data_IF_567335135037
#
_entry.id   IF_567335135037
#
_cell.length_a   1.000
_cell.length_b   1.000
_cell.length_c   1.000
_cell.angle_alpha   90.00
_cell.angle_beta   90.00
_cell.angle_gamma   90.00
#
_symmetry.space_group_name_H-M   'P 1'
#
loop_
_entity.id
_entity.type
_entity.pdbx_description
1 polymer ?
#
# COMPACT_ATOMS: atom_id res chain seq x y z
N UNK A 1 6.30 -23.74 7.21
CA UNK A 1 5.96 -23.46 6.31
C UNK A 1 5.11 -22.42 6.19
N UNK A 2 5.46 -21.55 5.18
CA UNK A 2 5.01 -20.35 4.67
C UNK A 2 4.52 -20.26 2.96
N UNK A 3 3.47 -19.95 3.19
CA UNK A 3 2.93 -20.29 1.60
C UNK A 3 2.33 -19.01 0.98
N UNK A 4 3.23 -18.27 0.24
CA UNK A 4 2.75 -16.79 -0.22
C UNK A 4 2.56 -16.51 -1.89
N UNK A 5 0.91 -16.16 -2.16
CA UNK A 5 0.47 -15.80 -3.44
C UNK A 5 1.19 -14.84 -4.14
N UNK A 6 1.65 -13.56 -3.24
CA UNK A 6 2.51 -12.62 -4.31
C UNK A 6 3.43 -12.08 -3.41
N UNK A 7 3.92 -11.56 -2.77
CA UNK A 7 5.42 -11.10 -2.51
C UNK A 7 5.31 -11.52 -1.25
N UNK A 8 6.59 -11.88 -0.30
CA UNK A 8 7.05 -12.07 1.13
C UNK A 8 6.74 -10.23 1.62
N UNK A 9 6.05 -10.57 2.65
CA UNK A 9 6.05 -8.92 3.02
C UNK A 9 4.60 -8.61 3.44
N UNK A 10 3.77 -8.74 2.68
CA UNK A 10 2.13 -8.50 2.67
C UNK A 10 2.06 -7.10 2.43
N UNK A 11 0.73 -7.06 2.34
CA UNK A 11 0.49 -4.97 2.19
C UNK A 11 1.07 -4.44 3.04
N UNK A 12 0.94 -4.11 4.56
CA UNK A 12 1.82 -3.68 5.09
C UNK A 12 3.01 -2.75 4.61
N UNK A 13 3.79 -3.93 4.01
CA UNK A 13 5.34 -3.67 3.92
C UNK A 13 5.69 -3.14 2.61
N UNK A 14 4.71 -3.37 1.73
CA UNK A 14 4.82 -3.12 0.31
C UNK A 14 4.16 -2.56 -0.59
N UNK A 15 2.51 -2.15 -0.20
CA UNK A 15 1.73 -1.79 -0.62
C UNK A 15 0.39 -1.26 0.19
N UNK A 16 1.00 -0.76 1.14
CA UNK A 16 0.21 -0.24 2.47
C UNK A 16 0.84 0.84 3.14
N UNK A 17 1.21 0.29 4.82
CA UNK A 17 2.06 1.03 5.75
C UNK A 17 2.95 1.98 5.36
N UNK A 18 3.87 1.24 5.30
CA UNK A 18 5.44 1.24 4.88
C UNK A 18 5.06 2.69 3.92
N UNK A 19 4.72 2.25 2.43
CA UNK A 19 5.20 3.17 1.24
C UNK A 19 4.04 4.42 1.57
N UNK A 20 3.04 4.13 1.86
CA UNK A 20 2.19 5.23 2.33
C UNK A 20 2.54 6.22 3.44
N UNK A 21 3.12 5.96 4.30
CA UNK A 21 3.71 6.57 5.39
C UNK A 21 5.27 8.01 5.09
N UNK A 22 5.67 6.89 4.03
CA UNK A 22 6.71 7.86 2.93
C UNK A 22 5.85 9.04 1.94
N UNK A 23 4.69 8.97 1.44
CA UNK A 23 3.92 9.88 1.00
C UNK A 23 3.34 11.43 2.46
N UNK A 24 2.68 10.51 3.36
CA UNK A 24 2.28 11.41 4.45
C UNK A 24 3.58 12.03 4.99
N UNK A 25 4.80 11.55 5.02
CA UNK A 25 5.58 12.48 5.44
C UNK A 25 5.96 13.56 4.86
N UNK A 26 6.30 13.04 3.33
CA UNK A 26 6.33 14.37 2.61
C UNK A 26 5.25 15.60 2.85
N UNK A 27 4.07 15.00 3.29
CA UNK A 27 2.54 16.10 3.60
C UNK A 27 2.84 16.53 4.41
N UNK A 28 3.47 15.83 5.61
CA UNK A 28 3.85 16.84 6.33
C UNK A 28 4.70 17.46 6.67
N UNK A 29 5.77 17.79 5.92
CA UNK A 29 6.62 18.84 5.52
C UNK A 29 6.46 19.91 4.49
N UNK A 30 5.33 19.69 3.64
CA UNK A 30 4.19 20.89 3.17
C UNK A 30 3.72 21.56 4.60
N UNK A 31 2.85 20.53 5.15
CA UNK A 31 2.20 21.31 6.32
C UNK A 31 2.95 22.49 7.71
N UNK A 32 4.10 21.95 7.74
CA UNK A 32 5.44 22.22 8.05
C UNK A 32 5.96 23.57 7.41
N UNK A 33 5.76 23.50 6.27
CA UNK A 33 6.36 25.00 5.58
C UNK A 33 5.38 25.97 5.61
N UNK A 34 4.00 25.56 5.79
CA UNK A 34 2.80 26.21 5.24
C UNK A 34 2.49 27.02 6.72
N UNK A 35 2.61 26.29 7.76
CA UNK A 35 2.68 26.92 9.07
C UNK A 35 3.59 27.70 9.92
N UNK A 36 5.06 27.30 9.25
CA UNK A 36 6.09 28.44 9.41
C UNK A 36 6.10 29.58 9.90
N UNK A 37 5.17 30.42 9.57
CA UNK A 37 5.10 31.96 9.47
C UNK A 37 4.57 31.93 11.09
N UNK A 38 3.91 31.49 11.69
CA UNK A 38 3.51 31.18 13.02
C UNK A 38 4.24 31.33 14.22
N UNK A 39 5.32 30.24 13.95
CA UNK A 39 6.78 30.05 14.35
C UNK A 39 7.74 31.31 14.30
N UNK A 40 6.65 32.40 13.52
CA UNK A 40 8.18 33.49 12.93
C UNK A 40 9.48 33.19 12.32
N UNK A 41 8.90 31.73 10.73
CA UNK A 41 10.14 31.11 10.13
C UNK A 41 9.71 31.85 9.06
N UNK A 42 10.80 32.10 8.13
CA UNK A 42 10.43 32.24 6.62
C UNK A 42 10.91 31.10 6.24
N UNK A 43 9.60 31.09 5.56
CA UNK A 43 9.86 29.17 4.84
C UNK A 43 8.70 29.43 3.22
N UNK A 44 9.66 28.97 2.16
CA UNK A 44 8.94 28.83 0.86
C UNK A 44 8.86 27.29 0.44
N UNK A 45 7.76 27.69 -0.38
CA UNK A 45 7.78 26.27 -0.92
C UNK A 45 7.60 26.57 -2.38
N UNK A 46 8.29 25.91 -3.17
CA UNK A 46 9.18 26.12 -4.49
C UNK A 46 8.42 24.90 -5.20
N UNK A 47 7.58 23.99 -5.15
CA UNK A 47 7.03 23.21 -5.60
C UNK A 47 7.86 21.81 -4.72
N UNK A 48 6.61 20.75 -5.30
CA UNK A 48 6.72 19.35 -5.08
C UNK A 48 6.91 18.70 -6.36
N UNK A 49 8.02 17.81 -6.45
CA UNK A 49 8.69 16.90 -7.21
C UNK A 49 7.52 15.26 -6.95
N UNK A 50 6.92 15.64 -8.02
CA UNK A 50 5.73 13.90 -7.39
C UNK A 50 6.71 13.11 -7.84
N UNK A 51 7.26 12.87 -9.18
CA UNK A 51 7.77 11.74 -9.38
C UNK A 51 8.58 11.42 -8.65
N UNK A 52 9.77 12.57 -8.52
CA UNK A 52 10.86 11.72 -7.31
C UNK A 52 10.65 11.33 -5.84
N UNK A 53 8.88 11.69 -5.78
CA UNK A 53 8.78 11.53 -4.28
C UNK A 53 8.13 9.68 -4.27
N UNK A 54 7.62 10.01 -5.59
CA UNK A 54 7.21 8.18 -5.72
C UNK A 54 8.25 7.05 -5.81
N UNK A 55 9.51 7.56 -6.58
CA UNK A 55 10.84 7.16 -6.70
C UNK A 55 11.43 6.85 -5.17
N UNK A 56 11.16 7.91 -4.31
CA UNK A 56 12.03 8.04 -3.24
C UNK A 56 10.90 6.96 -2.13
N UNK A 57 9.68 6.60 -2.32
CA UNK A 57 8.43 5.68 -1.96
C UNK A 57 9.69 4.04 -2.13
N UNK A 58 10.03 3.97 -3.36
CA UNK A 58 10.41 2.92 -4.17
C UNK A 58 11.31 2.22 -2.96
N UNK A 59 12.48 3.28 -2.78
CA UNK A 59 13.28 2.73 -1.83
C UNK A 59 13.26 1.98 -0.27
N UNK A 60 12.29 2.52 -0.20
CA UNK A 60 11.97 1.89 1.19
C UNK A 60 10.90 0.45 1.29
N UNK A 61 10.36 -0.30 -0.32
CA UNK A 61 9.91 -1.36 -0.37
C UNK A 61 10.92 -1.98 -1.35
N UNK A 62 11.82 -1.41 -1.94
CA UNK A 62 12.70 -2.56 -2.80
C UNK A 62 13.38 -3.06 -1.76
N UNK A 63 13.29 -4.60 -2.16
CA UNK A 63 14.70 -6.01 -1.53
C UNK A 63 13.76 -6.08 -0.28
N UNK A 64 12.91 -5.50 0.39
CA UNK A 64 11.45 -6.36 1.30
C UNK A 64 11.22 -7.45 1.46
N UNK A 65 10.66 -8.01 -0.01
CA UNK A 65 10.47 -9.69 -0.19
C UNK A 65 11.78 -10.70 0.25
N UNK A 66 12.58 -10.26 -0.43
CA UNK A 66 13.72 -11.11 -0.52
C UNK A 66 14.28 -11.01 1.15
N UNK A 67 14.21 -9.65 2.01
CA UNK A 67 14.52 -9.88 2.70
C UNK A 67 13.68 -10.29 4.01
N UNK A 68 12.24 -10.74 3.77
CA UNK A 68 10.97 -10.96 4.71
C UNK A 68 11.24 -12.25 4.23
N UNK A 69 11.47 -12.94 3.28
CA UNK A 69 11.53 -14.76 2.50
C UNK A 69 12.59 -15.23 3.76
N UNK A 70 14.30 -14.33 3.62
CA UNK A 70 15.29 -14.69 4.30
C UNK A 70 15.35 -14.84 5.84
N UNK A 71 14.38 -13.65 6.21
CA UNK A 71 14.18 -13.97 8.01
C UNK A 71 13.79 -14.90 7.96
N UNK A 72 12.75 -15.73 7.56
CA UNK A 72 11.63 -17.51 7.42
C UNK A 72 12.83 -18.05 7.38
N UNK A 73 13.65 -18.35 6.07
CA UNK A 73 14.83 -18.95 6.19
C UNK A 73 15.74 -19.12 7.02
N UNK A 74 16.14 -18.14 7.78
CA UNK A 74 17.06 -18.23 9.01
C UNK A 74 16.27 -18.42 10.19
N UNK A 75 14.98 -18.69 10.28
CA UNK A 75 14.63 -19.36 10.96
C UNK A 75 14.09 -21.12 11.24
N UNK A 76 14.85 -21.28 9.95
CA UNK A 76 14.66 -23.22 9.61
C UNK A 76 12.95 -23.18 9.45
N UNK A 77 11.87 -21.97 8.72
CA UNK A 77 11.19 -22.05 8.34
C UNK A 77 11.04 -22.14 6.46
N UNK A 78 10.07 -22.93 5.87
CA UNK A 78 10.14 -23.57 4.50
C UNK A 78 9.29 -22.22 3.81
N UNK A 79 9.46 -21.80 2.96
CA UNK A 79 8.96 -20.84 1.71
C UNK A 79 8.25 -21.16 0.82
N UNK A 80 7.75 -21.20 0.33
CA UNK A 80 6.95 -21.39 -1.37
C UNK A 80 5.99 -20.02 -2.07
N UNK A 81 6.65 -19.97 -2.88
CA UNK A 81 5.74 -18.61 -3.67
C UNK A 81 5.32 -19.45 -4.76
N UNK A 82 3.52 -18.97 -4.53
CA UNK A 82 2.36 -19.77 -5.14
C UNK A 82 1.08 -19.38 -4.17
N UNK A 83 0.06 -19.44 -4.97
CA UNK A 83 -1.22 -19.61 -4.74
C UNK A 83 -1.79 -20.71 -3.91
N UNK A 84 -1.96 -21.01 -2.50
CA UNK A 84 -2.44 -21.72 -1.69
C UNK A 84 -4.14 -22.45 -1.87
N UNK A 85 -4.62 -23.43 -2.14
CA UNK A 85 -6.27 -24.02 -1.87
C UNK A 85 -6.16 -25.09 -1.36
N UNK A 86 -6.64 -25.53 -0.58
CA UNK A 86 -7.58 -26.66 0.48
C UNK A 86 -7.58 -27.54 -0.65
N UNK A 87 -7.56 -28.76 -0.74
CA UNK A 87 -7.50 -30.00 -1.38
C UNK A 87 -8.00 -31.19 -0.21
N UNK A 88 -8.14 -31.17 0.89
CA UNK A 88 -8.65 -31.75 1.74
C UNK A 88 -8.66 -30.93 3.21
N UNK A 89 -9.23 -31.73 4.53
CA UNK A 89 -9.31 -31.49 5.86
C UNK A 89 -8.15 -30.74 6.27
N UNK A 90 -6.97 -31.43 5.65
CA UNK A 90 -5.74 -30.86 6.60
C UNK A 90 -4.29 -30.96 5.37
N UNK A 91 -5.12 -30.86 4.08
CA UNK A 91 -4.42 -30.70 2.93
C UNK A 91 -4.41 -29.73 1.95
N UNK A 92 -3.28 -29.06 1.25
CA UNK A 92 -2.87 -27.60 0.79
C UNK A 92 -2.25 -28.33 -0.40
N UNK A 93 -2.76 -27.72 -1.55
CA UNK A 93 -2.18 -27.77 -2.67
C UNK A 93 -1.64 -26.47 -3.35
N UNK A 94 -0.37 -26.69 -3.79
CA UNK A 94 0.39 -25.49 -4.28
C UNK A 94 1.61 -25.86 -5.54
N UNK A 95 0.86 -25.33 -6.76
CA UNK A 95 1.99 -25.32 -7.85
C UNK A 95 2.03 -26.98 -8.19
N UNK A 96 0.82 -27.49 -7.94
CA UNK A 96 0.65 -28.71 -7.97
C UNK A 96 1.64 -29.70 -6.96
N UNK A 97 1.30 -29.47 -6.13
CA UNK A 97 2.15 -30.20 -5.15
C UNK A 97 1.44 -29.95 -4.05
N UNK A 98 1.20 -31.27 -3.23
CA UNK A 98 0.22 -31.42 -1.83
C UNK A 98 0.93 -31.29 -0.70
N UNK A 99 0.84 -30.50 0.28
CA UNK A 99 1.55 -30.28 1.42
C UNK A 99 0.55 -30.85 2.89
N UNK A 100 0.57 -31.75 3.72
CA UNK A 100 -0.69 -32.10 4.53
C UNK A 100 -0.11 -31.07 6.01
N UNK A 101 -0.59 -30.26 6.51
CA UNK A 101 -0.43 -29.85 7.38
C UNK A 101 -1.48 -30.27 8.93
N UNK A 102 -0.97 -30.42 10.34
CA UNK A 102 -1.50 -30.48 11.47
C UNK A 102 -2.46 -29.51 11.81
N UNK A 103 -2.08 -28.05 11.84
CA UNK A 103 -2.64 -26.61 11.91
C UNK A 103 -2.38 -25.76 10.43
N UNK A 104 -3.23 -24.74 10.86
CA UNK A 104 -3.63 -24.09 9.27
C UNK A 104 -3.64 -22.48 9.82
N UNK A 105 -3.07 -21.71 9.27
CA UNK A 105 -3.23 -20.43 9.78
C UNK A 105 -3.49 -19.37 8.33
N UNK A 106 -4.61 -19.34 8.61
CA UNK A 106 -5.05 -18.51 6.69
C UNK A 106 -4.96 -17.27 7.31
N UNK A 107 -3.69 -16.61 6.60
CA UNK A 107 -3.27 -14.95 6.64
C UNK A 107 -3.47 -14.47 5.40
N UNK A 108 -4.61 -14.34 4.23
CA UNK A 108 -4.52 -14.57 3.07
C UNK A 108 -4.49 -12.91 2.65
N UNK A 109 -5.06 -12.03 3.88
CA UNK A 109 -4.99 -10.68 3.83
C UNK A 109 -6.57 -10.62 3.18
N UNK A 110 -7.06 -9.13 2.81
CA UNK A 110 -8.11 -9.27 1.87
C UNK A 110 -7.88 -7.91 0.19
N UNK A 111 -9.17 -8.10 -0.06
CA UNK A 111 -8.83 -7.32 -1.61
C UNK A 111 -10.00 -6.01 -1.68
N UNK A 112 -9.77 -5.20 -2.72
CA UNK A 112 -11.02 -4.40 -2.77
C UNK A 112 -12.13 -5.12 -2.76
N UNK A 113 -13.58 -3.94 -2.56
CA UNK A 113 -14.51 -4.48 -2.64
C UNK A 113 -15.11 -4.16 -3.92
N UNK A 114 -15.62 -4.78 -4.57
CA UNK A 114 -16.17 -4.25 -5.75
C UNK A 114 -17.47 -3.52 -5.49
N UNK A 115 -17.69 -2.66 -6.48
CA UNK A 115 -19.10 -1.63 -5.61
C UNK A 115 -19.70 -1.79 -7.53
N UNK A 116 -21.13 -1.95 -7.17
CA UNK A 116 -22.25 -2.17 -7.76
C UNK A 116 -22.56 -0.80 -8.46
N UNK A 117 -21.83 -0.48 -8.97
CA UNK A 117 -22.11 0.90 -9.41
C UNK A 117 -21.32 0.91 -10.69
N UNK A 118 -22.53 1.97 -11.71
CA UNK A 118 -21.66 1.77 -13.17
C UNK A 118 -20.27 2.76 -13.44
N UNK A 119 -19.53 2.48 -14.30
CA UNK A 119 -18.56 3.06 -13.81
C UNK A 119 -17.34 2.51 -12.79
N UNK A 120 -17.58 1.35 -12.32
CA UNK A 120 -16.36 1.11 -11.22
C UNK A 120 -15.34 0.34 -11.75
N UNK A 121 -15.19 0.08 -13.20
CA UNK A 121 -14.46 -0.53 -14.04
C UNK A 121 -13.28 0.98 -13.88
N UNK A 122 -13.40 2.23 -14.15
CA UNK A 122 -12.87 3.00 -14.18
C UNK A 122 -12.17 3.42 -12.83
N UNK A 123 -12.16 3.39 -11.99
CA UNK A 123 -12.03 3.26 -10.40
C UNK A 123 -10.51 2.84 -10.45
N UNK A 124 -9.51 3.60 -9.75
CA UNK A 124 -8.79 2.66 -9.11
C UNK A 124 -8.27 2.44 -7.94
N UNK A 125 -7.50 1.60 -7.26
CA UNK A 125 -7.31 1.32 -5.62
C UNK A 125 -6.32 2.01 -5.42
N UNK A 126 -6.04 1.95 -3.72
CA UNK A 126 -4.95 2.26 -3.26
C UNK A 126 -3.17 1.95 -3.40
N UNK A 127 -3.43 0.77 -4.15
CA UNK A 127 -2.35 0.24 -4.69
C UNK A 127 -1.58 1.01 -6.08
N UNK A 128 -2.69 1.57 -6.71
CA UNK A 128 -2.77 2.18 -8.09
C UNK A 128 -1.85 4.06 -7.39
N UNK A 129 -2.61 4.31 -6.41
CA UNK A 129 -2.50 5.88 -5.89
C UNK A 129 -0.83 5.33 -5.56
N UNK A 130 -0.09 4.37 -5.12
CA UNK A 130 1.28 4.46 -4.55
C UNK A 130 2.34 4.79 -5.95
N UNK A 131 1.35 4.39 -7.03
CA UNK A 131 1.88 4.16 -8.06
C UNK A 131 1.69 5.56 -9.07
N UNK A 132 1.26 6.74 -9.22
CA UNK A 132 0.59 6.95 -10.13
C UNK A 132 1.67 8.01 -10.15
N UNK A 133 2.42 8.09 -11.81
CA UNK A 133 3.35 8.33 -12.02
C UNK A 133 3.30 10.70 -12.32
N UNK A 134 2.46 10.88 -12.16
CA UNK A 134 1.70 12.12 -12.03
C UNK A 134 0.83 12.27 -10.47
N UNK A 135 1.18 13.45 -10.20
CA UNK A 135 -0.03 14.13 -9.14
C UNK A 135 -0.78 14.39 -9.97
N UNK A 136 -2.35 13.82 -9.70
CA UNK A 136 -3.86 13.97 -10.23
C UNK A 136 -4.29 15.80 -10.16
N UNK A 137 -4.40 16.36 -10.66
CA UNK A 137 -5.04 17.76 -10.64
C UNK A 137 -6.39 17.66 -9.56
N UNK A 138 -7.16 16.81 -9.62
CA UNK A 138 -8.29 16.38 -8.76
C UNK A 138 -8.45 15.04 -8.74
N UNK A 139 -9.15 14.71 -7.69
CA UNK A 139 -9.30 13.43 -7.61
C UNK A 139 -10.73 13.21 -6.21
N UNK A 140 -11.57 12.00 -6.99
CA UNK A 140 -12.33 11.53 -6.38
C UNK A 140 -12.38 10.25 -5.56
N UNK A 141 -12.26 10.47 -4.01
CA UNK A 141 -12.50 8.66 -3.22
C UNK A 141 -13.88 8.43 -3.02
N UNK A 142 -14.35 7.51 -3.04
CA UNK A 142 -15.31 6.43 -2.88
C UNK A 142 -15.68 5.92 -1.62
N UNK A 143 -16.25 6.05 -0.91
CA UNK A 143 -15.61 6.05 0.94
C UNK A 143 -14.39 6.80 1.42
N UNK A 144 -15.03 7.17 2.86
CA UNK A 144 -14.15 8.04 3.66
C UNK A 144 -13.88 7.47 4.73
N UNK A 145 -13.27 6.04 4.45
CA UNK A 145 -12.34 5.24 5.34
C UNK A 145 -11.23 5.74 5.45
N UNK A 146 -9.89 5.29 6.49
CA UNK A 146 -8.76 5.93 6.77
C UNK A 146 -7.80 5.82 5.69
N UNK A 147 -7.93 5.47 4.63
CA UNK A 147 -6.99 5.47 3.24
C UNK A 147 -7.53 6.46 2.79
N UNK A 148 -8.68 6.95 2.48
CA UNK A 148 -9.41 8.23 1.90
C UNK A 148 -8.95 9.45 2.78
N UNK A 149 -8.78 9.17 3.60
CA UNK A 149 -8.28 10.58 4.55
C UNK A 149 -6.95 10.38 4.40
N UNK A 150 -6.17 9.45 4.81
CA UNK A 150 -4.66 9.70 4.85
C UNK A 150 -4.69 10.33 3.58
N UNK A 151 -4.76 9.32 2.53
CA UNK A 151 -4.22 10.34 1.15
C UNK A 151 -5.18 11.17 0.60
N UNK A 152 -6.49 11.37 0.79
CA UNK A 152 -6.49 12.96 0.85
C UNK A 152 -6.11 14.05 1.53
N UNK A 153 -5.43 13.82 2.84
CA UNK A 153 -4.32 14.73 3.46
C UNK A 153 -3.24 14.75 2.40
N UNK A 154 -2.54 13.96 1.98
CA UNK A 154 -1.21 13.89 0.78
C UNK A 154 -1.72 15.25 -0.40
N UNK A 155 -2.58 14.35 -0.91
CA UNK A 155 -3.07 15.32 -2.26
C UNK A 155 -3.46 16.64 -1.77
N UNK A 156 -4.59 17.02 -1.34
CA UNK A 156 -5.23 18.42 -0.63
C UNK A 156 -3.69 18.89 -0.15
N UNK A 157 -2.43 18.73 0.32
CA UNK A 157 -1.35 19.63 0.67
C UNK A 157 -0.36 19.43 -0.48
N UNK A 158 -0.21 18.28 -1.11
CA UNK A 158 0.26 18.66 -2.76
C UNK A 158 -0.34 19.34 -3.61
N UNK A 159 -1.50 20.14 -3.13
CA UNK A 159 -1.88 20.81 -4.32
C UNK A 159 -3.23 20.48 -5.52
N UNK A 160 -3.57 19.08 -4.61
CA UNK A 160 -5.21 18.57 -5.85
C UNK A 160 -6.36 18.88 -5.16
N UNK A 161 -7.30 19.33 -5.67
CA UNK A 161 -8.48 18.87 -5.34
C UNK A 161 -9.56 17.58 -5.41
N UNK A 162 -9.57 16.89 -3.90
CA UNK A 162 -10.17 16.11 -3.09
C UNK A 162 -11.42 16.35 -2.28
N UNK A 163 -12.32 15.35 -3.39
CA UNK A 163 -13.75 15.06 -3.26
C UNK A 163 -13.83 13.57 -2.45
N UNK A 164 -14.00 13.52 -1.12
CA UNK A 164 -14.74 12.43 -0.59
C UNK A 164 -16.22 12.01 -0.51
N UNK A 165 -16.83 11.13 -1.26
CA UNK A 165 -17.72 10.63 -1.44
C UNK A 165 -18.64 9.52 -0.09
N UNK A 166 -19.12 9.77 1.02
CA UNK A 166 -19.69 8.62 1.55
C UNK A 166 -20.87 8.12 1.80
N UNK A 167 -21.58 6.94 1.70
CA UNK A 167 -22.89 6.52 2.06
C UNK A 167 -23.55 6.24 3.66
#
# INVERSE_FOLDING_TARGET
LVIEGQDFGGVCAIRGCVPKKVLVAASETLQHIASASEHKIDAQFNGLDWAALIERKETFIEGVPDMMEGSLKNRDIDTIAGRAKFSGPDEVEVNGETYVGKKFVIATGSTNRELPIPGFQHCITSDDILNLPERPGSIVFIGAGVIALEFGHVFVRAGSEVTLLEV
#
